data_IF_960872581249
#
_entry.id   IF_960872581249
#
_cell.length_a   1.000
_cell.length_b   1.000
_cell.length_c   1.000
_cell.angle_alpha   90.00
_cell.angle_beta   90.00
_cell.angle_gamma   90.00
#
_symmetry.space_group_name_H-M   'P 1'
#
loop_
_entity.id
_entity.type
_entity.pdbx_description
1 polymer ?
#
# COMPACT_ATOMS: atom_id res chain seq x y z
N UNK A 1 -10.20 11.44 28.98
CA UNK A 1 -10.64 11.07 27.45
C UNK A 1 -9.82 12.17 26.72
N UNK A 2 -9.18 13.05 26.58
CA UNK A 2 -8.37 13.70 25.67
C UNK A 2 -7.09 13.14 25.33
N UNK A 3 -6.55 12.64 26.07
CA UNK A 3 -5.44 11.82 26.28
C UNK A 3 -5.15 10.49 25.78
N UNK A 4 -6.01 9.90 25.44
CA UNK A 4 -6.10 8.70 24.67
C UNK A 4 -6.46 8.79 23.26
N UNK A 5 -7.16 9.75 22.98
CA UNK A 5 -7.06 10.15 21.46
C UNK A 5 -5.36 10.73 20.98
N UNK A 6 -5.06 11.35 21.47
CA UNK A 6 -3.27 11.70 21.50
C UNK A 6 -2.26 10.22 21.32
N UNK A 7 -2.69 9.27 21.42
CA UNK A 7 -1.57 7.68 21.33
C UNK A 7 -2.09 7.34 19.83
N UNK A 8 -3.19 7.63 18.98
CA UNK A 8 -3.32 7.26 17.59
C UNK A 8 -3.17 7.75 16.78
N UNK A 9 -3.13 9.00 16.76
CA UNK A 9 -2.74 10.41 15.81
C UNK A 9 -1.58 10.31 16.22
N UNK A 10 -0.83 10.09 17.11
CA UNK A 10 0.68 10.22 18.18
C UNK A 10 1.79 9.15 17.63
N UNK A 11 1.58 8.19 17.09
CA UNK A 11 2.68 7.20 16.86
C UNK A 11 3.37 7.82 16.21
N UNK A 12 3.60 9.16 15.85
CA UNK A 12 4.75 10.09 15.27
C UNK A 12 5.53 10.69 16.26
N UNK A 13 4.36 11.30 17.07
CA UNK A 13 4.69 12.16 18.18
C UNK A 13 5.12 12.02 20.17
N UNK A 14 4.61 10.95 19.95
CA UNK A 14 4.89 10.28 21.83
C UNK A 14 6.62 9.84 21.85
N UNK A 15 7.12 9.99 21.06
CA UNK A 15 8.92 9.29 21.72
C UNK A 15 9.74 10.66 21.84
N UNK A 16 9.28 11.61 22.53
CA UNK A 16 10.14 13.10 22.68
C UNK A 16 9.79 12.92 24.15
N UNK A 17 10.28 12.23 25.23
CA UNK A 17 11.31 12.65 27.04
C UNK A 17 11.81 11.26 27.20
N UNK A 18 13.29 10.99 26.91
CA UNK A 18 14.40 10.34 27.84
C UNK A 18 15.53 10.23 26.65
N UNK A 19 16.26 10.85 27.39
CA UNK A 19 17.59 10.61 27.61
C UNK A 19 18.61 10.98 26.01
N UNK A 20 19.44 12.21 25.65
CA UNK A 20 20.67 12.40 24.86
C UNK A 20 21.24 11.26 25.02
N UNK A 21 21.43 10.63 23.62
CA UNK A 21 22.32 9.72 23.62
C UNK A 21 22.55 10.43 21.82
N UNK A 22 23.48 11.16 21.87
CA UNK A 22 24.17 11.53 20.65
C UNK A 22 24.26 10.59 19.59
N UNK A 23 23.35 10.16 18.68
CA UNK A 23 24.07 9.04 17.65
C UNK A 23 24.00 10.26 16.30
N UNK A 24 25.53 10.35 15.78
CA UNK A 24 25.90 10.86 15.20
C UNK A 24 24.98 10.46 14.02
N UNK A 25 24.11 11.65 13.06
CA UNK A 25 23.54 11.74 12.10
C UNK A 25 24.75 11.88 11.21
N UNK A 26 24.68 10.61 10.24
CA UNK A 26 26.07 10.48 9.25
C UNK A 26 24.64 11.23 8.41
N UNK A 27 25.34 12.69 7.89
CA UNK A 27 24.39 13.74 6.81
C UNK A 27 24.91 12.51 5.82
N UNK A 28 23.24 11.97 5.06
CA UNK A 28 23.91 10.86 3.84
C UNK A 28 23.23 12.48 2.68
N UNK A 29 24.53 12.38 2.34
CA UNK A 29 24.63 13.37 0.98
C UNK A 29 23.90 13.06 0.24
N UNK A 30 23.38 13.39 -1.06
CA UNK A 30 22.93 13.50 -2.18
C UNK A 30 23.25 11.99 -2.44
N UNK A 31 22.28 10.67 -1.72
CA UNK A 31 22.38 9.40 -2.38
C UNK A 31 21.81 9.62 -3.65
N UNK A 32 22.41 9.59 -4.90
CA UNK A 32 22.11 9.24 -5.95
C UNK A 32 21.13 8.37 -6.02
N UNK A 33 19.94 8.72 -6.24
CA UNK A 33 18.76 7.72 -7.42
C UNK A 33 19.48 7.59 -8.64
N UNK A 34 20.01 5.95 -8.96
CA UNK A 34 20.24 5.65 -9.85
C UNK A 34 19.12 5.99 -11.14
N UNK A 35 18.85 7.32 -11.97
CA UNK A 35 18.30 7.07 -12.74
C UNK A 35 18.62 6.90 -14.11
N UNK A 36 18.79 5.34 -14.23
CA UNK A 36 18.90 4.73 -16.06
C UNK A 36 18.07 3.67 -15.47
N UNK A 37 17.05 3.34 -15.69
CA UNK A 37 16.33 2.59 -16.36
C UNK A 37 15.87 2.90 -17.69
N UNK A 38 16.49 2.71 -18.49
CA UNK A 38 15.81 2.51 -19.96
C UNK A 38 14.20 2.34 -20.06
N UNK A 39 13.57 3.60 -20.01
CA UNK A 39 12.18 4.05 -20.54
C UNK A 39 11.98 3.41 -21.69
N UNK A 40 10.63 2.53 -21.81
CA UNK A 40 9.99 2.16 -23.27
C UNK A 40 9.87 3.33 -23.68
N UNK A 41 9.52 3.70 -24.61
CA UNK A 41 9.38 4.68 -25.64
C UNK A 41 8.01 4.06 -26.26
N UNK A 42 6.72 4.67 -26.12
CA UNK A 42 5.14 3.96 -26.62
C UNK A 42 4.51 5.19 -27.20
N UNK A 43 3.81 4.79 -28.16
CA UNK A 43 2.73 5.39 -29.11
C UNK A 43 1.53 4.82 -27.88
N UNK A 44 0.57 5.70 -27.61
CA UNK A 44 -0.66 5.24 -26.80
C UNK A 44 -1.67 5.95 -27.70
N UNK A 45 -3.22 5.40 -28.26
CA UNK A 45 -3.96 6.10 -28.76
C UNK A 45 -5.30 5.44 -28.64
N UNK A 46 -6.49 5.77 -28.79
CA UNK A 46 -7.90 5.17 -28.35
C UNK A 46 -8.70 5.43 -29.36
N UNK A 47 -9.73 4.95 -30.00
CA UNK A 47 -10.85 5.39 -30.99
C UNK A 47 -11.68 6.09 -30.03
N UNK A 48 -12.10 6.92 -28.84
CA UNK A 48 -12.30 7.87 -28.48
C UNK A 48 -11.77 8.71 -27.53
N UNK A 49 -12.00 9.73 -27.51
CA UNK A 49 -11.36 10.81 -26.36
C UNK A 49 -11.29 10.21 -25.00
N UNK A 50 -12.22 9.84 -24.54
CA UNK A 50 -13.02 8.99 -23.11
C UNK A 50 -11.81 7.86 -22.60
N UNK A 51 -11.74 7.20 -24.14
CA UNK A 51 -10.51 5.79 -23.69
C UNK A 51 -8.98 6.03 -23.78
N UNK A 52 -8.89 7.31 -24.66
CA UNK A 52 -7.37 8.02 -24.92
C UNK A 52 -7.14 8.28 -23.45
N UNK A 53 -8.11 9.57 -23.03
CA UNK A 53 -7.76 10.00 -21.66
C UNK A 53 -7.34 9.05 -20.83
N UNK A 54 -8.08 8.07 -20.70
CA UNK A 54 -8.26 6.96 -19.19
C UNK A 54 -6.91 6.17 -19.73
N UNK A 55 -6.32 5.89 -20.90
CA UNK A 55 -5.01 5.29 -21.35
C UNK A 55 -3.95 6.20 -20.90
N UNK A 56 -3.83 7.06 -20.92
CA UNK A 56 -2.62 8.61 -20.74
C UNK A 56 -3.02 8.53 -19.26
N UNK A 57 -3.24 8.53 -18.47
CA UNK A 57 -4.06 8.16 -17.47
C UNK A 57 -2.94 7.37 -16.64
N UNK A 58 -3.01 6.11 -17.53
CA UNK A 58 -2.19 5.04 -16.78
C UNK A 58 -0.71 4.94 -17.46
N UNK A 59 -0.50 4.96 -18.45
CA UNK A 59 0.64 5.34 -19.05
C UNK A 59 1.71 6.14 -18.60
N UNK A 60 1.10 7.21 -18.39
CA UNK A 60 1.78 8.52 -17.70
C UNK A 60 2.06 8.09 -16.08
N UNK A 61 1.46 7.00 -14.83
CA UNK A 61 1.57 6.81 -13.80
C UNK A 61 2.57 5.49 -14.00
N UNK A 62 2.83 4.90 -15.17
CA UNK A 62 3.62 3.87 -15.28
C UNK A 62 5.17 4.38 -15.57
N UNK A 63 5.87 4.54 -14.17
CA UNK A 63 7.76 5.04 -14.67
C UNK A 63 8.33 4.49 -15.92
N UNK A 64 7.74 2.78 -15.59
CA UNK A 64 8.85 2.25 -16.98
C UNK A 64 8.57 2.67 -18.47
N UNK A 65 7.61 3.39 -18.48
CA UNK A 65 7.46 3.96 -20.08
C UNK A 65 6.99 5.57 -20.37
N UNK A 66 7.60 5.76 -21.50
CA UNK A 66 7.34 7.02 -21.84
C UNK A 66 6.84 7.36 -23.51
N UNK A 67 5.96 8.15 -22.80
CA UNK A 67 4.72 8.37 -23.90
C UNK A 67 5.26 9.44 -24.96
N UNK A 68 4.66 8.84 -26.67
CA UNK A 68 5.69 9.94 -27.38
C UNK A 68 4.55 9.84 -28.63
N UNK A 69 4.50 11.01 -29.10
CA UNK A 69 3.30 11.12 -30.32
C UNK A 69 3.66 10.19 -31.37
N UNK A 70 4.85 10.00 -31.91
CA UNK A 70 5.28 8.88 -32.73
C UNK A 70 6.56 8.19 -32.62
N UNK A 71 6.97 7.08 -33.35
CA UNK A 71 8.21 6.46 -33.28
C UNK A 71 8.22 5.39 -31.69
N UNK A 72 7.43 5.42 -31.36
CA UNK A 72 7.40 4.46 -30.26
C UNK A 72 8.01 3.02 -30.62
N UNK A 73 8.91 2.53 -30.05
CA UNK A 73 9.19 0.86 -29.59
C UNK A 73 8.16 0.45 -29.54
N UNK A 74 6.69 0.47 -29.21
CA UNK A 74 5.48 -0.51 -30.09
C UNK A 74 4.17 0.58 -29.71
N UNK A 75 3.59 0.62 -30.66
CA UNK A 75 2.55 1.98 -30.96
C UNK A 75 1.36 0.52 -29.83
N UNK A 76 0.37 1.41 -29.21
CA UNK A 76 -1.13 0.14 -28.10
C UNK A 76 -2.24 1.36 -28.98
N UNK A 77 -3.17 0.97 -29.21
CA UNK A 77 -4.19 0.95 -29.04
C UNK A 77 -5.26 0.65 -28.57
N UNK A 78 -6.44 1.07 -28.27
CA UNK A 78 -7.64 0.62 -27.50
C UNK A 78 -8.89 1.15 -28.25
N UNK A 79 -10.03 0.41 -28.79
CA UNK A 79 -11.06 0.65 -29.16
C UNK A 79 -12.51 0.30 -28.46
N UNK A 80 -13.23 0.57 -28.27
CA UNK A 80 -14.37 -0.37 -27.72
C UNK A 80 -15.11 -1.08 -28.34
N UNK A 81 -15.13 -2.51 -27.28
CA UNK A 81 -15.59 -3.53 -27.98
C UNK A 81 -17.36 -4.06 -27.89
N UNK A 82 -17.67 -3.33 -26.75
CA UNK A 82 -18.84 -3.63 -26.30
C UNK A 82 -19.16 -2.49 -25.05
N UNK A 83 -20.14 -2.66 -24.00
CA UNK A 83 -20.27 -1.62 -23.08
C UNK A 83 -19.26 -1.73 -22.17
N UNK A 84 -19.01 -2.71 -21.55
CA UNK A 84 -18.06 -3.37 -20.67
C UNK A 84 -16.66 -3.92 -21.48
N UNK A 85 -16.28 -3.73 -22.63
CA UNK A 85 -15.48 -4.85 -23.37
C UNK A 85 -14.73 -3.36 -23.86
N UNK A 86 -13.21 -3.74 -24.08
CA UNK A 86 -11.94 -2.79 -24.49
C UNK A 86 -11.18 -4.07 -25.44
N UNK A 87 -11.21 -3.63 -26.79
CA UNK A 87 -9.77 -4.28 -27.37
C UNK A 87 -8.61 -3.33 -27.19
N UNK A 88 -7.46 -4.25 -27.26
CA UNK A 88 -6.30 -3.81 -27.44
C UNK A 88 -5.69 -4.51 -28.32
N UNK A 89 -4.54 -3.29 -29.16
CA UNK A 89 -3.66 -4.19 -29.87
C UNK A 89 -2.46 -3.12 -29.60
N UNK A 90 -1.18 -4.26 -29.51
CA UNK A 90 0.10 -3.99 -29.23
C UNK A 90 1.01 -3.90 -30.90
N UNK A 91 1.58 -3.24 -31.87
CA UNK A 91 2.39 -3.25 -32.60
C UNK A 91 3.58 -3.04 -32.39
N UNK A 92 4.42 -3.96 -33.09
CA UNK A 92 6.01 -3.36 -32.78
C UNK A 92 6.35 -3.31 -34.26
N UNK A 93 7.32 -1.90 -34.89
CA UNK A 93 7.58 -1.66 -36.02
C UNK A 93 6.57 -2.26 -37.13
N UNK A 94 5.12 -1.61 -37.22
CA UNK A 94 4.03 -1.64 -37.81
C UNK A 94 3.10 -2.76 -37.62
N UNK A 95 3.90 -4.15 -37.20
CA UNK A 95 3.22 -5.52 -36.99
C UNK A 95 2.51 -5.65 -35.64
N UNK A 96 1.38 -6.54 -35.99
CA UNK A 96 0.11 -6.37 -34.66
C UNK A 96 1.41 -7.54 -33.68
N UNK A 97 1.91 -7.57 -32.85
CA UNK A 97 2.37 -8.52 -31.89
C UNK A 97 1.69 -9.11 -30.69
N UNK A 98 0.83 -8.80 -30.48
CA UNK A 98 -0.23 -8.81 -29.29
C UNK A 98 -1.75 -8.09 -29.93
N UNK A 99 -2.85 -8.87 -29.74
CA UNK A 99 -4.42 -8.32 -29.32
C UNK A 99 -5.38 -9.12 -28.77
N UNK A 100 -5.86 -8.34 -27.78
CA UNK A 100 -6.84 -9.19 -27.15
C UNK A 100 -7.99 -8.14 -26.76
N UNK A 101 -9.25 -8.76 -26.41
CA UNK A 101 -10.30 -8.27 -26.05
C UNK A 101 -10.46 -8.49 -24.75
N UNK A 102 -10.57 -7.44 -23.70
CA UNK A 102 -10.69 -7.52 -22.44
C UNK A 102 -11.92 -7.09 -22.11
N UNK A 103 -13.24 -7.90 -20.83
CA UNK A 103 -14.36 -7.97 -20.13
C UNK A 103 -13.54 -6.94 -19.03
N UNK A 104 -14.69 -5.99 -18.26
CA UNK A 104 -14.04 -5.27 -17.20
C UNK A 104 -15.78 -5.37 -16.35
N UNK A 105 -15.74 -5.01 -15.14
CA UNK A 105 -17.32 -4.34 -14.59
C UNK A 105 -17.24 -3.32 -15.00
N UNK A 106 -16.89 -2.63 -15.51
CA UNK A 106 -17.22 -1.41 -16.67
C UNK A 106 -16.40 -1.42 -17.44
N UNK A 107 -16.48 -0.05 -18.66
CA UNK A 107 -15.82 0.07 -19.72
C UNK A 107 -14.16 0.81 -19.15
N UNK A 108 -13.88 1.40 -18.38
CA UNK A 108 -13.24 2.24 -17.63
C UNK A 108 -12.29 1.01 -16.98
N UNK A 109 -12.93 -0.02 -16.25
CA UNK A 109 -12.26 -1.16 -15.71
C UNK A 109 -11.89 -2.24 -16.86
N UNK A 110 -12.63 -2.05 -17.85
CA UNK A 110 -11.99 -3.19 -19.04
C UNK A 110 -10.52 -2.11 -19.83
N UNK A 111 -10.50 -1.13 -20.13
CA UNK A 111 -9.69 -0.26 -20.13
C UNK A 111 -7.88 -0.68 -19.70
N UNK A 112 -8.84 -0.16 -18.21
CA UNK A 112 -7.28 -0.20 -17.15
C UNK A 112 -7.23 -1.90 -17.40
N UNK A 113 -7.44 -2.71 -17.21
CA UNK A 113 -6.97 -4.39 -17.49
C UNK A 113 -6.13 -4.42 -18.60
N UNK A 114 -7.29 -3.98 -20.03
CA UNK A 114 -6.59 -3.88 -21.38
C UNK A 114 -4.72 -3.07 -21.40
N UNK A 115 -5.26 -2.20 -20.33
CA UNK A 115 -3.64 -1.28 -19.84
C UNK A 115 -2.77 -2.40 -19.55
N UNK A 116 -3.33 -3.25 -18.85
CA UNK A 116 -1.92 -3.86 -17.92
C UNK A 116 -1.71 -4.87 -19.17
N UNK A 117 -2.20 -5.79 -19.52
CA UNK A 117 -2.41 -6.73 -20.71
C UNK A 117 -0.79 -6.20 -21.73
N UNK A 118 -0.90 -5.00 -22.39
CA UNK A 118 -0.66 -3.98 -22.89
C UNK A 118 0.84 -3.78 -22.39
N UNK A 119 1.02 -3.72 -20.93
CA UNK A 119 2.39 -3.22 -20.11
C UNK A 119 2.90 -4.82 -19.90
N UNK A 120 2.42 -6.46 -19.44
CA UNK A 120 2.71 -7.27 -19.88
C UNK A 120 3.52 -7.58 -21.11
N UNK A 121 2.44 -7.05 -22.44
CA UNK A 121 3.07 -7.73 -23.64
C UNK A 121 4.60 -7.01 -23.90
N UNK A 122 4.53 -5.31 -23.60
CA UNK A 122 5.63 -4.52 -23.84
C UNK A 122 6.97 -4.07 -22.60
N UNK A 123 6.72 -4.76 -21.44
CA UNK A 123 7.84 -5.20 -20.81
C UNK A 123 8.29 -6.20 -20.03
N UNK A 124 7.05 -6.84 -20.11
CA UNK A 124 7.09 -8.41 -19.05
C UNK A 124 7.13 -7.80 -17.86
N UNK A 125 6.68 -6.58 -17.16
CA UNK A 125 6.25 -6.68 -15.88
C UNK A 125 4.73 -6.89 -15.87
N UNK A 126 4.36 -7.41 -14.56
CA UNK A 126 3.16 -7.43 -14.47
C UNK A 126 1.91 -6.11 -14.56
N UNK A 127 0.61 -5.95 -14.99
CA UNK A 127 0.22 -4.57 -15.19
C UNK A 127 -0.56 -4.43 -13.78
N UNK A 128 -0.65 -3.26 -13.22
CA UNK A 128 -1.40 -3.19 -12.03
C UNK A 128 -2.74 -1.82 -12.10
N UNK A 129 -2.80 -1.24 -13.32
CA UNK A 129 -4.09 -0.62 -13.51
C UNK A 129 -5.38 -0.63 -13.21
N UNK A 130 -5.65 -1.84 -13.53
CA UNK A 130 -6.88 -2.50 -12.59
C UNK A 130 -6.86 -2.69 -11.45
N UNK A 131 -6.11 -2.38 -10.78
CA UNK A 131 -6.20 -2.68 -9.34
C UNK A 131 -7.18 -2.12 -8.74
N UNK A 132 -7.88 -2.31 -7.27
CA UNK A 132 -9.02 -1.82 -6.44
C UNK A 132 -8.08 -0.86 -5.33
N UNK A 133 -8.44 0.02 -4.77
CA UNK A 133 -7.77 1.12 -3.71
C UNK A 133 -8.83 0.42 -2.66
N UNK A 134 -8.81 0.64 -1.20
CA UNK A 134 -9.34 1.03 -0.07
C UNK A 134 -8.39 2.13 0.58
N UNK A 135 -9.00 2.72 1.31
CA UNK A 135 -8.30 3.91 1.83
C UNK A 135 -9.48 4.72 2.60
N UNK A 136 -8.65 5.51 3.31
CA UNK A 136 -9.25 6.56 4.50
C UNK A 136 -9.80 8.15 3.85
N UNK A 137 -10.91 8.00 4.06
CA UNK A 137 -11.37 9.99 3.64
C UNK A 137 -11.68 10.12 4.94
N UNK A 138 -10.60 11.64 4.90
CA UNK A 138 -10.95 12.74 6.34
C UNK A 138 -11.44 13.91 6.04
N UNK A 139 -12.91 13.86 6.92
CA UNK A 139 -13.82 14.99 6.50
C UNK A 139 -14.19 15.38 7.82
N UNK A 140 -14.21 16.62 8.10
CA UNK A 140 -14.29 17.01 9.23
C UNK A 140 -14.08 16.62 10.63
N UNK A 141 -12.80 15.95 10.39
CA UNK A 141 -12.76 15.45 11.97
C UNK A 141 -12.80 14.12 11.86
N UNK A 142 -13.72 13.20 10.69
CA UNK A 142 -13.96 12.24 10.37
C UNK A 142 -13.63 11.39 9.74
N UNK A 143 -13.30 9.98 9.75
CA UNK A 143 -12.05 8.96 9.40
C UNK A 143 -13.12 8.12 8.63
N UNK A 144 -13.77 7.98 7.28
CA UNK A 144 -14.25 6.75 6.46
C UNK A 144 -13.60 5.52 5.78
N UNK A 145 -14.27 4.82 5.67
CA UNK A 145 -13.35 3.74 4.99
C UNK A 145 -14.23 3.81 3.61
N UNK A 146 -13.33 4.21 2.14
CA UNK A 146 -13.34 4.13 0.88
C UNK A 146 -13.01 2.84 0.06
N UNK A 147 -13.61 2.78 -1.23
CA UNK A 147 -13.09 1.72 -2.07
C UNK A 147 -13.12 2.54 -3.38
N UNK A 148 -12.48 2.23 -4.42
CA UNK A 148 -12.33 2.64 -5.61
C UNK A 148 -11.26 1.92 -6.37
N UNK A 149 -11.63 2.32 -7.95
CA UNK A 149 -10.49 1.92 -8.64
C UNK A 149 -9.24 2.85 -8.32
N UNK A 150 -7.98 2.20 -9.08
CA UNK A 150 -6.88 2.80 -9.14
C UNK A 150 -6.80 4.68 -8.68
N UNK A 151 -7.19 4.86 -9.76
CA UNK A 151 -7.61 6.42 -10.27
C UNK A 151 -8.57 7.21 -9.75
N UNK A 152 -9.09 6.93 -8.85
CA UNK A 152 -10.23 7.35 -8.15
C UNK A 152 -11.08 7.51 -8.81
N UNK A 153 -11.83 7.38 -10.33
CA UNK A 153 -12.82 7.35 -10.80
C UNK A 153 -14.20 6.50 -10.83
N UNK A 154 -13.96 5.77 -9.78
CA UNK A 154 -14.97 4.79 -9.25
C UNK A 154 -14.87 4.60 -7.91
N UNK A 155 -15.03 5.99 -6.81
CA UNK A 155 -15.37 5.92 -5.47
C UNK A 155 -16.80 5.36 -4.79
N UNK A 156 -16.51 4.68 -4.01
CA UNK A 156 -17.60 4.63 -3.21
C UNK A 156 -16.94 4.52 -1.95
N UNK A 157 -18.01 5.10 -1.01
CA UNK A 157 -17.87 5.03 0.57
C UNK A 157 -18.44 3.88 0.97
N UNK A 158 -17.89 3.17 2.21
CA UNK A 158 -17.76 1.93 2.82
C UNK A 158 -18.41 1.79 4.34
N UNK A 159 -17.87 3.06 4.72
CA UNK A 159 -18.51 2.88 6.18
C UNK A 159 -19.00 4.35 6.47
N UNK A 160 -19.76 4.52 7.46
CA UNK A 160 -20.63 5.49 8.13
C UNK A 160 -20.50 5.85 9.41
N UNK A 161 -19.26 5.60 9.93
CA UNK A 161 -19.42 5.51 11.52
C UNK A 161 -19.19 6.73 12.36
N UNK A 162 -19.28 8.19 11.37
CA UNK A 162 -19.06 8.95 11.91
C UNK A 162 -17.91 9.47 13.24
N UNK A 163 -17.19 8.56 13.39
CA UNK A 163 -15.74 8.18 14.10
C UNK A 163 -14.49 7.86 13.18
N UNK A 164 -13.48 7.28 14.01
CA UNK A 164 -12.55 7.24 13.22
C UNK A 164 -12.32 5.61 12.26
N UNK A 165 -11.83 5.55 11.59
CA UNK A 165 -11.70 4.11 10.77
C UNK A 165 -10.25 4.71 10.37
N UNK A 166 -9.56 3.23 10.38
CA UNK A 166 -8.21 3.27 9.91
C UNK A 166 -7.71 2.13 9.33
N UNK A 167 -6.63 1.57 8.91
CA UNK A 167 -5.73 1.13 8.27
C UNK A 167 -7.11 -0.40 7.56
N UNK A 168 -8.26 -0.06 6.42
CA UNK A 168 -8.34 -0.68 5.30
C UNK A 168 -7.26 -1.93 5.07
N UNK A 169 -7.76 -3.06 5.40
CA UNK A 169 -7.00 -3.72 4.41
C UNK A 169 -7.82 -5.37 3.96
N UNK A 170 -7.40 -5.16 2.18
CA UNK A 170 -8.71 -6.22 1.26
C UNK A 170 -8.48 -8.29 2.21
N UNK A 171 -9.36 -8.72 1.30
CA UNK A 171 -9.40 -10.21 2.01
C UNK A 171 -8.86 -10.62 0.57
N UNK A 172 -8.30 -11.94 0.35
CA UNK A 172 -7.28 -12.12 -0.58
C UNK A 172 -7.92 -12.25 -2.07
N UNK A 173 -9.58 -12.85 -1.65
CA UNK A 173 -10.40 -12.84 -2.77
C UNK A 173 -11.11 -11.49 -3.13
N UNK A 174 -10.91 -10.29 -2.51
CA UNK A 174 -11.47 -8.77 -3.07
C UNK A 174 -12.77 -8.82 -2.60
N UNK A 175 -13.44 -9.53 -1.46
CA UNK A 175 -14.83 -9.77 -1.06
C UNK A 175 -15.15 -8.89 0.37
N UNK A 176 -14.06 -8.81 0.40
CA UNK A 176 -14.14 -8.10 2.18
C UNK A 176 -13.04 -7.21 2.63
N UNK A 177 -13.42 -5.95 3.49
CA UNK A 177 -11.92 -5.34 4.30
C UNK A 177 -12.42 -5.41 5.63
N UNK A 178 -10.86 -6.06 6.13
CA UNK A 178 -11.14 -5.42 7.71
C UNK A 178 -10.88 -4.04 8.00
N UNK A 179 -11.14 -3.71 9.02
CA UNK A 179 -10.40 -2.10 9.71
C UNK A 179 -10.47 -1.68 11.09
N UNK A 180 -10.26 -1.17 11.37
CA UNK A 180 -9.78 -0.48 12.68
C UNK A 180 -10.79 0.31 12.90
N UNK A 181 -11.85 0.48 13.91
CA UNK A 181 -12.95 1.95 14.30
C UNK A 181 -12.90 1.79 15.66
N UNK A 182 -12.97 3.31 15.92
CA UNK A 182 -13.58 3.38 17.32
C UNK A 182 -15.16 3.73 17.40
N UNK A 183 -15.98 3.36 16.72
CA UNK A 183 -17.77 3.89 16.58
C UNK A 183 -18.62 3.14 17.54
N UNK A 184 -17.78 2.33 17.94
CA UNK A 184 -18.89 1.35 19.19
C UNK A 184 -19.01 1.99 20.39
N UNK A 185 -17.42 2.45 21.20
CA UNK A 185 -17.35 2.52 22.24
C UNK A 185 -16.26 4.04 22.77
N UNK A 186 -15.32 3.80 21.46
CA UNK A 186 -14.79 4.98 21.67
C UNK A 186 -13.03 4.41 21.76
N UNK A 187 -12.88 2.73 22.21
CA UNK A 187 -12.04 1.92 21.82
C UNK A 187 -11.90 1.54 20.44
N UNK A 188 -10.64 1.13 19.81
CA UNK A 188 -9.90 0.60 18.78
C UNK A 188 -10.63 -1.16 18.37
N UNK A 189 -11.60 -1.19 17.89
CA UNK A 189 -11.80 -2.98 17.54
C UNK A 189 -11.78 -3.19 16.38
N UNK A 190 -11.31 -4.27 15.95
CA UNK A 190 -11.58 -4.63 14.34
C UNK A 190 -12.67 -5.37 13.90
N UNK A 191 -13.28 -4.45 12.87
CA UNK A 191 -13.85 -5.07 12.20
C UNK A 191 -14.15 -5.61 10.68
N UNK A 192 -14.67 -6.49 10.32
CA UNK A 192 -15.12 -6.95 8.78
C UNK A 192 -16.12 -6.38 8.56
N UNK A 193 -16.10 -6.07 6.85
CA UNK A 193 -17.39 -5.54 6.26
C UNK A 193 -17.00 -6.31 5.00
N UNK A 194 -18.29 -7.08 4.55
CA UNK A 194 -18.85 -7.98 3.00
C UNK A 194 -18.68 -6.70 2.17
N UNK A 195 -17.90 -6.34 1.27
CA UNK A 195 -18.31 -5.18 0.27
C UNK A 195 -19.26 -5.40 -0.77
N UNK A 196 -20.21 -6.65 -0.94
CA UNK A 196 -21.43 -6.52 -1.82
C UNK A 196 -22.33 -6.32 -1.03
N UNK A 197 -22.80 -6.50 0.55
CA UNK A 197 -24.21 -6.32 1.19
C UNK A 197 -23.62 -4.93 2.21
N UNK A 198 -22.81 -4.45 2.23
CA UNK A 198 -22.39 -3.55 3.30
C UNK A 198 -22.15 -4.25 5.02
N UNK A 199 -22.75 -5.60 4.66
CA UNK A 199 -22.83 -5.94 5.96
C UNK A 199 -21.44 -6.31 6.93
N UNK A 200 -21.56 -4.97 8.19
CA UNK A 200 -20.27 -4.98 9.44
C UNK A 200 -20.61 -6.22 10.06
N UNK A 201 -19.42 -7.15 10.34
CA UNK A 201 -19.55 -7.62 11.60
C UNK A 201 -18.26 -6.97 12.43
N UNK A 202 -18.36 -7.38 14.42
CA UNK A 202 -17.27 -7.49 14.68
C UNK A 202 -16.10 -8.63 14.42
N UNK A 203 -14.95 -8.58 14.03
CA UNK A 203 -13.77 -9.61 13.91
C UNK A 203 -13.04 -9.70 15.05
N UNK A 204 -12.86 -8.84 15.65
CA UNK A 204 -12.37 -9.07 17.55
C UNK A 204 -12.13 -8.06 17.77
N UNK A 205 -13.08 -8.04 19.09
CA UNK A 205 -13.16 -6.99 20.36
C UNK A 205 -12.40 -7.68 21.70
N UNK A 206 -10.89 -7.50 22.10
CA UNK A 206 -10.89 -7.99 23.54
C UNK A 206 -10.31 -6.57 24.33
N UNK A 207 -10.52 -6.59 25.43
CA UNK A 207 -9.94 -5.19 26.31
C UNK A 207 -8.99 -4.75 25.52
N UNK A 208 -8.38 -3.37 25.95
CA UNK A 208 -7.30 -2.70 25.43
C UNK A 208 -7.26 -2.53 23.71
N UNK A 209 -6.18 -2.22 23.04
CA UNK A 209 -6.04 -2.10 21.26
C UNK A 209 -6.35 -3.28 20.48
N UNK A 210 -7.08 -2.84 19.92
CA UNK A 210 -7.64 -4.40 18.59
C UNK A 210 -6.90 -3.46 17.19
N UNK A 211 -6.02 -3.49 16.72
CA UNK A 211 -5.95 -3.10 15.31
C UNK A 211 -4.80 -3.59 14.30
N UNK A 212 -4.93 -3.05 12.82
CA UNK A 212 -3.55 -3.21 12.07
C UNK A 212 -4.13 -4.77 11.51
N UNK A 213 -5.25 -5.28 11.48
CA UNK A 213 -5.42 -6.64 11.11
C UNK A 213 -5.16 -6.68 9.70
N UNK A 214 -4.55 -7.90 9.46
CA UNK A 214 -4.13 -8.02 7.88
C UNK A 214 -4.29 -9.77 7.13
N UNK A 215 -4.55 -10.20 6.52
CA UNK A 215 -4.80 -11.34 5.72
C UNK A 215 -3.46 -12.33 5.59
N UNK A 216 -3.30 -13.31 5.91
CA UNK A 216 -2.55 -13.79 4.74
C UNK A 216 -2.89 -13.99 3.95
N UNK A 217 -1.69 -14.22 3.03
CA UNK A 217 -1.85 -14.68 1.16
C UNK A 217 -3.16 -15.83 0.78
N UNK A 218 -3.12 -17.00 1.34
CA UNK A 218 -3.73 -17.81 1.70
C UNK A 218 -5.49 -17.19 2.08
N UNK A 219 -5.17 -16.05 2.87
CA UNK A 219 -6.54 -15.84 3.51
C UNK A 219 -7.42 -16.64 4.60
N UNK A 220 -6.68 -17.91 4.70
CA UNK A 220 -6.68 -18.55 5.68
C UNK A 220 -6.42 -18.06 7.22
N UNK A 221 -5.91 -17.09 7.71
CA UNK A 221 -5.47 -17.12 9.08
C UNK A 221 -5.19 -14.69 8.67
N UNK A 222 -5.16 -14.15 10.02
CA UNK A 222 -5.10 -12.81 10.07
C UNK A 222 -4.10 -12.71 11.22
N UNK A 223 -3.14 -11.66 10.96
CA UNK A 223 -2.26 -11.58 11.74
C UNK A 223 -2.71 -10.06 12.19
N UNK A 224 -2.64 -9.73 13.70
CA UNK A 224 -3.43 -8.34 14.14
C UNK A 224 -2.46 -7.99 15.43
N UNK A 225 -2.91 -6.65 15.85
CA UNK A 225 -2.21 -6.05 17.08
C UNK A 225 -2.91 -6.16 17.89
N UNK A 226 -2.91 -6.70 18.93
CA UNK A 226 -3.83 -6.71 20.30
C UNK A 226 -2.87 -6.07 21.71
N UNK A 227 -3.50 -5.57 22.84
CA UNK A 227 -2.94 -4.98 23.94
C UNK A 227 -3.50 -5.68 25.14
N UNK A 228 -4.67 -6.61 25.09
CA UNK A 228 -5.57 -6.80 26.35
C UNK A 228 -4.61 -7.84 27.22
N UNK A 229 -3.56 -8.44 27.38
CA UNK A 229 -2.12 -8.93 27.66
C UNK A 229 -1.34 -7.63 28.53
N UNK A 230 -1.15 -6.20 27.95
CA UNK A 230 -0.29 -5.31 28.47
C UNK A 230 0.19 -4.39 27.47
N UNK A 231 1.22 -5.29 26.77
CA UNK A 231 1.65 -4.28 25.56
C UNK A 231 1.14 -4.70 24.18
N UNK A 232 1.32 -3.55 23.56
CA UNK A 232 0.70 -3.85 22.06
C UNK A 232 1.69 -5.16 21.39
N UNK A 233 1.30 -6.33 21.03
CA UNK A 233 1.58 -7.69 20.62
C UNK A 233 1.10 -8.13 19.71
N UNK A 234 2.03 -9.37 18.75
CA UNK A 234 1.32 -9.60 16.95
C UNK A 234 0.42 -11.46 18.06
N UNK A 235 -0.82 -10.84 17.19
CA UNK A 235 -1.25 -12.37 17.35
C UNK A 235 -2.11 -12.58 15.87
N UNK A 236 -2.70 -14.09 15.83
CA UNK A 236 -3.02 -14.55 14.37
C UNK A 236 -4.11 -15.09 15.07
N UNK A 237 -5.26 -15.13 14.12
CA UNK A 237 -6.21 -16.10 14.12
C UNK A 237 -6.60 -16.56 12.55
N UNK A 238 -7.37 -17.46 12.75
CA UNK A 238 -8.36 -17.86 11.56
C UNK A 238 -8.97 -16.64 11.00
N UNK A 239 -9.37 -17.32 9.82
CA UNK A 239 -10.19 -16.09 8.74
C UNK A 239 -11.36 -15.60 9.40
N UNK A 240 -12.15 -15.94 10.12
CA UNK A 240 -13.27 -15.98 10.89
C UNK A 240 -13.18 -15.11 12.49
N UNK A 241 -11.48 -14.56 12.66
CA UNK A 241 -11.18 -14.24 14.04
C UNK A 241 -11.04 -14.89 15.35
N UNK A 242 -11.54 -15.87 14.77
CA UNK A 242 -11.37 -17.21 16.31
C UNK A 242 -9.75 -17.99 15.84
N UNK A 243 -10.02 -18.90 17.42
CA UNK A 243 -8.46 -19.78 17.29
C UNK A 243 -7.21 -18.62 17.73
N UNK A 244 -7.43 -17.06 18.37
CA UNK A 244 -6.46 -16.01 18.30
C UNK A 244 -5.48 -16.77 19.18
N UNK A 245 -4.59 -16.47 18.81
CA UNK A 245 -2.92 -16.95 19.69
C UNK A 245 -1.79 -15.99 19.22
N UNK A 246 -1.13 -15.96 20.67
CA UNK A 246 -0.05 -14.68 20.47
C UNK A 246 1.40 -15.28 20.00
N UNK A 247 1.61 -14.54 19.08
CA UNK A 247 2.92 -14.63 18.23
C UNK A 247 4.33 -14.18 19.07
N UNK A 248 4.20 -12.46 19.33
CA UNK A 248 5.18 -11.91 20.48
C UNK A 248 5.25 -11.90 21.81
N UNK A 249 6.14 -12.08 22.45
CA UNK A 249 5.83 -12.05 23.91
C UNK A 249 7.02 -11.17 24.32
N UNK A 250 6.92 -10.20 24.25
CA UNK A 250 8.00 -8.88 24.50
C UNK A 250 7.73 -7.97 25.70
N UNK A 251 8.59 -6.69 26.47
CA UNK A 251 8.44 -5.73 26.86
C UNK A 251 7.69 -4.61 25.54
N UNK A 252 8.41 -5.03 24.99
CA UNK A 252 8.32 -3.70 23.47
C UNK A 252 6.89 -3.54 23.34
N UNK A 253 6.86 -2.15 21.92
CA UNK A 253 5.46 -2.68 21.31
C UNK A 253 5.87 -2.93 19.94
N UNK A 254 4.86 -4.02 19.46
CA UNK A 254 4.50 -4.58 18.15
C UNK A 254 3.93 -3.77 17.28
N UNK A 255 3.77 -3.78 16.14
CA UNK A 255 2.99 -3.09 15.10
C UNK A 255 3.09 -3.28 14.08
N UNK A 256 2.09 -3.72 13.23
CA UNK A 256 1.74 -3.35 11.77
C UNK A 256 2.39 -4.61 10.93
N UNK A 257 1.89 -5.58 11.34
CA UNK A 257 1.96 -6.79 11.03
C UNK A 257 1.88 -6.85 9.48
N UNK A 258 2.57 -8.11 8.54
CA UNK A 258 2.52 -8.19 7.70
C UNK A 258 3.30 -9.63 7.28
N UNK A 259 2.42 -10.14 6.02
CA UNK A 259 2.37 -11.70 6.44
C UNK A 259 3.85 -11.51 4.87
N UNK A 260 4.72 -12.65 4.83
CA UNK A 260 5.47 -12.64 3.90
C UNK A 260 4.65 -13.29 2.10
N UNK A 261 4.92 -13.56 1.27
CA UNK A 261 4.48 -13.72 -0.60
C UNK A 261 3.87 -14.88 0.03
N UNK A 262 4.35 -16.06 0.40
CA UNK A 262 4.52 -17.23 0.54
C UNK A 262 3.21 -17.69 2.12
N UNK A 263 2.85 -16.36 3.18
CA UNK A 263 2.31 -16.77 3.94
C UNK A 263 2.99 -17.32 5.19
N UNK A 264 4.15 -17.70 5.51
CA UNK A 264 5.64 -18.41 5.75
C UNK A 264 6.05 -17.56 7.47
N UNK A 265 6.46 -16.17 6.69
CA UNK A 265 6.93 -15.59 7.98
C UNK A 265 5.81 -14.10 8.01
N UNK A 266 6.45 -13.31 9.26
CA UNK A 266 5.37 -11.88 9.50
C UNK A 266 6.99 -10.95 9.55
N UNK A 267 6.66 -9.83 8.57
CA UNK A 267 7.75 -8.92 9.18
C UNK A 267 6.92 -7.57 10.35
N UNK A 268 7.36 -6.98 10.61
CA UNK A 268 6.39 -6.43 11.61
C UNK A 268 7.38 -5.01 12.07
N UNK A 269 6.81 -4.21 12.94
CA UNK A 269 7.75 -3.05 13.68
C UNK A 269 7.63 -3.34 14.90
N UNK A 270 9.08 -3.08 15.60
CA UNK A 270 8.91 -3.35 17.39
C UNK A 270 10.42 -2.42 17.31
N UNK A 271 9.87 -1.91 18.66
CA UNK A 271 10.66 -0.75 19.49
C UNK A 271 11.66 -1.95 20.17
N UNK A 272 11.85 -2.88 20.37
CA UNK A 272 13.01 -3.44 21.04
C UNK A 272 14.27 -2.94 21.56
N UNK A 273 14.77 -2.15 19.99
CA UNK A 273 16.13 -2.06 19.46
C UNK A 273 16.04 -0.44 20.22
N UNK A 274 15.29 -0.04 21.11
CA UNK A 274 14.99 1.77 21.54
C UNK A 274 14.36 2.75 20.52
N UNK A 275 13.90 1.97 19.89
CA UNK A 275 12.74 2.61 18.68
C UNK A 275 12.67 1.81 17.73
N UNK A 276 11.58 1.98 16.85
CA UNK A 276 10.94 1.38 15.45
C UNK A 276 11.56 1.19 15.06
N UNK A 277 11.68 -0.34 14.93
CA UNK A 277 12.54 -1.41 13.28
C UNK A 277 11.89 -2.10 13.09
N UNK A 278 12.47 -2.95 11.80
CA UNK A 278 11.40 -4.02 10.89
C UNK A 278 12.27 -5.72 11.93
N UNK A 279 11.85 -6.33 11.81
CA UNK A 279 11.80 -7.86 12.59
C UNK A 279 10.92 -8.75 11.62
N UNK A 280 11.27 -9.81 11.59
CA UNK A 280 11.26 -10.82 10.93
C UNK A 280 10.81 -12.11 11.69
N UNK A 281 9.93 -12.73 12.01
CA UNK A 281 9.57 -13.90 12.38
C UNK A 281 8.73 -15.36 11.40
N UNK A 282 8.76 -16.96 11.89
CA UNK A 282 8.02 -17.30 11.40
C UNK A 282 6.32 -17.06 11.94
N UNK A 283 5.54 -17.08 10.90
CA UNK A 283 4.11 -17.13 11.21
C UNK A 283 3.47 -18.03 12.29
N UNK A 284 4.45 -19.21 12.15
CA UNK A 284 3.62 -20.79 13.27
C UNK A 284 4.57 -19.98 14.68
N UNK A 285 5.39 -18.76 14.86
CA UNK A 285 5.86 -18.31 16.15
C UNK A 285 7.20 -18.64 16.09
N UNK A 286 7.89 -17.99 16.94
CA UNK A 286 9.54 -17.90 17.26
C UNK A 286 9.69 -17.25 18.14
N UNK A 287 11.06 -17.06 17.67
CA UNK A 287 12.43 -15.70 18.03
C UNK A 287 11.89 -14.86 16.95
N UNK A 288 11.59 -13.15 16.59
CA UNK A 288 11.67 -12.67 16.32
C UNK A 288 13.32 -11.98 15.93
N UNK A 289 13.60 -12.08 14.69
CA UNK A 289 14.49 -11.30 14.88
C UNK A 289 14.83 -10.20 14.02
N UNK A 290 15.49 -9.11 14.29
CA UNK A 290 15.70 -7.75 13.67
C UNK A 290 16.55 -7.86 12.28
N UNK A 291 15.58 -6.80 11.22
CA UNK A 291 16.14 -6.99 10.05
C UNK A 291 16.86 -5.78 9.73
N UNK A 292 18.38 -6.28 9.38
CA UNK A 292 19.51 -5.45 9.41
C UNK A 292 19.21 -4.42 8.15
N UNK A 293 18.04 -2.87 8.57
CA UNK A 293 17.85 -2.56 7.27
C UNK A 293 19.12 -0.82 7.33
N UNK A 294 19.69 -0.96 8.43
CA UNK A 294 20.73 0.08 8.91
C UNK A 294 21.15 1.43 8.44
N UNK A 295 19.89 1.83 8.21
CA UNK A 295 19.22 3.06 7.09
C UNK A 295 18.53 4.47 8.15
N UNK A 296 18.06 3.45 8.89
CA UNK A 296 17.31 4.73 10.08
C UNK A 296 17.50 4.79 11.42
N UNK A 297 17.24 5.28 12.44
CA UNK A 297 16.89 4.99 14.08
C UNK A 297 15.00 4.95 14.05
N UNK A 298 14.90 4.86 12.70
CA UNK A 298 12.66 4.68 13.09
C UNK A 298 12.08 4.03 11.48
N UNK A 299 12.24 3.03 11.78
CA UNK A 299 11.63 1.94 10.19
C UNK A 299 10.32 1.71 10.82
N UNK A 300 9.20 1.80 10.47
CA UNK A 300 8.04 1.07 10.63
C UNK A 300 7.07 1.24 9.12
N UNK A 301 6.03 0.39 9.40
CA UNK A 301 4.76 0.34 8.46
C UNK A 301 5.25 -0.74 7.28
N UNK A 302 6.10 -1.98 7.57
CA UNK A 302 6.28 -2.60 6.43
C UNK A 302 5.11 -3.68 5.96
N UNK A 303 5.46 -3.18 4.51
CA UNK A 303 4.53 -4.05 3.44
C UNK A 303 5.62 -5.11 2.51
N UNK A 304 5.22 -6.23 2.63
CA UNK A 304 6.47 -7.10 1.51
C UNK A 304 5.55 -7.86 -0.04
N UNK A 305 6.43 -7.23 -0.88
CA UNK A 305 6.03 -7.33 -1.41
C UNK A 305 5.18 -8.69 -2.71
N UNK A 306 4.14 -8.84 -3.06
CA UNK A 306 3.68 -9.73 -3.96
C UNK A 306 4.51 -10.18 -4.91
N UNK A 307 4.78 -9.14 -5.80
CA UNK A 307 5.31 -9.19 -7.19
C UNK A 307 7.23 -9.24 -6.80
N UNK A 308 7.42 -9.13 -5.60
CA UNK A 308 9.06 -9.32 -5.86
C UNK A 308 8.99 -9.84 -4.36
N UNK A 309 9.15 -11.38 -4.01
CA UNK A 309 9.32 -11.77 -2.38
C UNK A 309 10.62 -11.23 -1.44
N UNK A 310 11.55 -10.54 -2.54
CA UNK A 310 12.63 -9.78 -1.93
C UNK A 310 12.61 -8.84 -1.47
N UNK A 311 11.54 -8.33 -2.12
CA UNK A 311 11.40 -6.56 -1.41
C UNK A 311 10.46 -6.43 -0.28
N UNK A 312 11.02 -5.61 0.59
CA UNK A 312 9.94 -5.21 1.68
C UNK A 312 10.24 -3.90 2.08
N UNK A 313 9.20 -2.84 1.15
CA UNK A 313 8.81 -1.26 1.35
C UNK A 313 8.69 -1.09 3.05
N UNK A 314 8.78 0.40 3.15
CA UNK A 314 8.76 0.74 4.59
C UNK A 314 8.62 2.29 4.90
N UNK A 315 8.29 2.49 5.89
CA UNK A 315 8.54 4.56 6.19
C UNK A 315 9.56 4.48 7.36
N UNK A 316 10.23 5.16 6.72
CA UNK A 316 11.80 5.89 7.63
C UNK A 316 11.77 7.18 8.32
N UNK A 317 12.38 7.65 8.76
CA UNK A 317 13.10 8.30 9.38
C UNK A 317 13.70 9.44 8.79
N UNK A 318 14.04 10.61 8.34
CA UNK A 318 15.58 11.24 7.77
C UNK A 318 15.32 12.85 8.48
N UNK A 319 15.41 13.36 9.17
CA UNK A 319 15.51 14.44 9.59
C UNK A 319 14.33 14.89 10.40
N UNK A 320 13.74 15.76 10.22
CA UNK A 320 12.14 16.01 10.86
C UNK A 320 10.68 15.32 9.97
N UNK A 321 11.73 14.67 9.15
CA UNK A 321 10.62 13.84 8.22
C UNK A 321 10.58 12.54 7.62
N UNK A 322 9.15 11.69 6.79
CA UNK A 322 9.47 10.70 6.60
C UNK A 322 9.65 10.60 5.04
N UNK A 323 10.14 9.17 4.87
CA UNK A 323 10.29 9.06 3.30
C UNK A 323 9.89 7.28 3.11
N UNK A 324 10.35 6.68 1.85
CA UNK A 324 9.63 5.50 1.75
C UNK A 324 11.29 4.86 1.25
N UNK A 325 11.32 3.87 2.00
CA UNK A 325 12.83 2.68 2.04
C UNK A 325 12.11 1.32 1.30
N UNK A 326 13.32 0.90 0.71
CA UNK A 326 12.82 -0.49 0.05
C UNK A 326 14.56 -1.09 0.71
N UNK A 327 13.95 -2.42 1.65
CA UNK A 327 15.46 -3.37 1.79
C UNK A 327 14.87 -4.50 0.37
N UNK A 328 15.93 -5.18 0.23
CA UNK A 328 16.73 -6.12 -0.96
C UNK A 328 16.87 -7.10 0.18
N UNK A 329 16.02 -8.20 0.58
CA UNK A 329 16.64 -9.21 1.12
C UNK A 329 17.42 -10.02 0.27
N UNK A 330 17.55 -10.19 -0.95
CA UNK A 330 18.28 -10.94 -1.77
C UNK A 330 19.84 -10.72 -1.27
N UNK A 331 19.85 -8.89 -1.33
CA UNK A 331 21.33 -8.40 -1.47
C UNK A 331 21.66 -7.62 -0.03
N UNK A 332 20.94 -7.72 0.84
CA UNK A 332 20.99 -7.30 2.62
C UNK A 332 20.76 -6.01 2.34
N UNK A 333 20.69 -5.27 1.34
CA UNK A 333 20.48 -3.76 0.82
C UNK A 333 19.16 -3.06 1.21
N UNK A 334 19.79 -1.52 1.71
CA UNK A 334 18.51 -1.06 1.81
C UNK A 334 18.72 0.48 1.26
N UNK A 335 17.17 1.36 0.36
CA UNK A 335 17.57 2.03 -0.18
C UNK A 335 16.45 3.13 0.11
N UNK A 336 16.84 4.31 -0.19
CA UNK A 336 15.51 6.01 -0.19
C UNK A 336 15.01 5.44 -1.15
N UNK A 337 13.49 5.45 -1.83
CA UNK A 337 13.10 5.16 -3.26
C UNK A 337 12.07 7.06 -3.32
N UNK A 338 11.49 7.53 -2.23
CA UNK A 338 10.74 8.65 -2.24
C UNK A 338 11.74 9.25 -1.96
N UNK A 339 10.86 10.76 -2.40
CA UNK A 339 12.06 12.28 -2.17
C UNK A 339 10.73 13.32 -2.08
N UNK A 340 9.50 12.89 -0.98
CA UNK A 340 8.11 13.41 -1.06
C UNK A 340 8.84 14.81 -0.07
N UNK A 341 8.10 16.23 -1.08
CA UNK A 341 8.59 17.22 0.05
C UNK A 341 8.03 17.73 1.33
N UNK A 342 7.09 16.72 1.73
CA UNK A 342 6.63 16.68 2.94
C UNK A 342 6.93 14.80 3.50
N UNK A 343 6.24 14.59 4.62
CA UNK A 343 6.08 12.91 4.72
C UNK A 343 5.86 12.53 3.78
N UNK A 344 6.23 11.05 3.21
CA UNK A 344 5.76 10.17 2.65
C UNK A 344 5.59 8.76 4.01
N UNK A 345 4.85 8.12 3.91
CA UNK A 345 4.24 7.38 4.84
C UNK A 345 3.81 6.06 4.17
N UNK A 346 3.37 5.14 4.85
CA UNK A 346 2.48 4.03 4.48
C UNK A 346 2.36 3.53 3.07
N UNK A 347 3.12 2.78 2.52
CA UNK A 347 3.79 2.46 1.41
C UNK A 347 3.18 0.87 1.43
N UNK A 348 2.42 0.79 0.13
CA UNK A 348 1.91 -0.43 -0.56
C UNK A 348 1.99 -0.71 -1.67
N UNK A 349 2.77 -2.04 -1.48
CA UNK A 349 3.21 -2.52 -3.47
C UNK A 349 1.82 -3.04 -4.10
N UNK A 350 1.94 -2.06 -5.67
CA UNK A 350 1.02 -2.80 -6.46
C UNK A 350 2.00 -4.49 -7.13
N UNK A 351 1.06 -5.17 -8.00
CA UNK A 351 1.35 -6.21 -8.31
C UNK A 351 2.47 -6.81 -9.35
N UNK A 352 3.25 -5.68 -9.43
CA UNK A 352 4.52 -5.74 -10.73
C UNK A 352 5.51 -5.68 -9.79
N UNK A 353 5.60 -5.24 -8.38
CA UNK A 353 7.41 -5.41 -7.39
C UNK A 353 7.95 -3.97 -7.77
N UNK A 354 7.77 -3.28 -8.51
CA UNK A 354 8.25 -2.04 -8.77
C UNK A 354 7.74 -0.69 -8.31
N UNK A 355 6.01 -1.01 -8.69
CA UNK A 355 5.57 0.20 -8.19
C UNK A 355 4.96 0.20 -6.67
N UNK A 356 4.98 1.27 -6.22
CA UNK A 356 4.01 1.72 -4.68
C UNK A 356 2.77 2.62 -4.34
N UNK A 357 1.94 2.48 -3.76
CA UNK A 357 1.12 3.46 -3.08
C UNK A 357 1.27 3.83 -2.19
N UNK A 358 1.47 5.32 -1.90
CA UNK A 358 2.08 5.95 -0.32
C UNK A 358 1.28 7.23 -0.11
N UNK A 359 1.10 7.01 0.93
CA UNK A 359 0.39 8.65 1.41
C UNK A 359 1.48 9.86 1.56
N UNK A 360 0.96 11.05 1.27
CA UNK A 360 1.85 11.61 0.91
C UNK A 360 1.44 12.97 1.53
N UNK A 361 1.58 13.33 2.99
CA UNK A 361 1.26 14.17 4.43
C UNK A 361 2.12 15.02 4.62
N UNK A 362 1.27 16.29 4.86
CA UNK A 362 1.15 17.50 5.54
C UNK A 362 0.21 17.93 6.43
N UNK A 363 0.91 18.96 7.10
CA UNK A 363 -0.15 19.53 8.34
C UNK A 363 -1.52 19.59 7.89
N UNK A 364 -1.35 20.61 6.23
CA UNK A 364 -2.85 20.41 5.43
C UNK A 364 -3.48 19.65 4.66
N UNK A 365 -2.38 18.76 3.96
CA UNK A 365 -2.73 18.07 2.99
C UNK A 365 -2.84 16.09 3.33
N UNK A 366 -3.82 15.53 2.60
CA UNK A 366 -2.79 14.09 2.80
C UNK A 366 -3.68 13.62 1.39
N UNK A 367 -2.83 12.75 0.58
CA UNK A 367 -3.01 12.90 -0.82
C UNK A 367 -2.29 11.15 -0.85
N UNK A 368 -2.60 10.20 -1.83
CA UNK A 368 -2.50 9.25 -2.41
C UNK A 368 -1.34 9.25 -3.91
N UNK A 369 0.26 8.80 -4.13
CA UNK A 369 0.47 8.59 -4.89
C UNK A 369 1.07 7.57 -5.30
N UNK A 370 1.26 7.23 -6.71
CA UNK A 370 2.11 6.28 -7.41
C UNK A 370 3.45 6.68 -7.30
N UNK A 371 4.42 5.41 -6.50
CA UNK A 371 6.14 5.92 -6.08
C UNK A 371 6.23 4.53 -7.91
N UNK A 372 7.10 4.92 -8.62
CA UNK A 372 7.87 4.05 -9.14
C UNK A 372 9.09 3.76 -8.08
N UNK A 373 9.87 2.37 -8.08
CA UNK A 373 10.92 2.82 -7.12
C UNK A 373 12.53 3.00 -7.79
N UNK A 374 12.26 2.32 -8.80
CA UNK A 374 13.40 2.44 -9.83
C UNK A 374 13.89 3.99 -10.44
N UNK A 375 12.55 4.50 -10.70
CA UNK A 375 13.38 5.95 -11.21
C UNK A 375 12.51 7.22 -10.50
N UNK A 376 12.43 6.69 -9.09
CA UNK A 376 11.87 8.01 -8.19
C UNK A 376 10.49 8.81 -8.68
N UNK A 377 9.82 8.95 -9.39
CA UNK A 377 9.18 8.87 -9.95
C UNK A 377 7.77 9.41 -8.81
N UNK A 378 7.09 10.07 -9.12
CA UNK A 378 5.78 9.90 -8.44
C UNK A 378 4.68 10.51 -9.20
N UNK A 379 3.45 10.33 -8.84
CA UNK A 379 2.00 10.82 -9.94
C UNK A 379 1.26 10.09 -8.83
N UNK A 380 0.59 11.46 -8.42
CA UNK A 380 -0.89 12.10 -7.59
C UNK A 380 -1.83 11.42 -8.54
N UNK A 381 -2.57 10.18 -7.70
CA UNK A 381 -3.75 9.36 -7.85
C UNK A 381 -5.28 10.57 -7.12
N UNK A 382 -5.22 11.01 -6.11
CA UNK A 382 -6.21 11.11 -5.30
C UNK A 382 -6.24 12.75 -5.80
N UNK A 383 -7.37 13.48 -5.39
CA UNK A 383 -7.84 14.82 -5.88
C UNK A 383 -6.69 15.87 -4.59
N UNK A 384 -6.46 17.09 -4.78
CA UNK A 384 -6.30 18.03 -4.20
C UNK A 384 -6.52 18.24 -2.59
N UNK A 385 -8.33 18.53 -2.83
CA UNK A 385 -9.34 18.90 -2.18
C UNK A 385 -9.70 17.83 -1.68
N UNK A 386 -9.44 16.75 -1.57
CA UNK A 386 -9.52 15.60 -0.53
C UNK A 386 -8.76 14.80 0.36
N UNK A 387 -8.18 14.91 1.64
CA UNK A 387 -7.30 14.24 2.46
C UNK A 387 -8.07 12.57 2.41
N UNK A 388 -7.07 11.79 1.66
CA UNK A 388 -7.30 10.44 1.88
C UNK A 388 -5.45 10.03 2.31
N UNK A 389 -5.41 8.69 2.66
CA UNK A 389 -4.45 7.86 3.87
C UNK A 389 -4.77 6.49 3.65
N UNK A 390 -3.86 5.42 4.22
CA UNK A 390 -3.85 4.46 4.82
C UNK A 390 -4.58 3.68 3.20
N UNK A 391 -3.52 3.20 2.48
CA UNK A 391 -3.81 2.87 1.17
C UNK A 391 -4.19 1.22 1.38
N UNK A 392 -4.55 0.34 0.79
CA UNK A 392 -4.75 -0.64 0.86
C UNK A 392 -4.80 -1.19 -0.60
N UNK A 393 -4.20 -2.20 -1.63
CA UNK A 393 -4.31 -2.68 -2.98
C UNK A 393 -4.56 -3.91 -3.23
N UNK A 394 -6.02 -3.88 -4.09
CA UNK A 394 -6.17 -5.36 -4.33
C UNK A 394 -5.82 -5.32 -5.71
N UNK A 395 -5.28 -6.64 -6.17
CA UNK A 395 -4.26 -6.42 -7.34
C UNK A 395 -5.45 -7.00 -8.47
N UNK A 396 -4.90 -6.76 -9.79
CA UNK A 396 -6.32 -6.95 -10.88
C UNK A 396 -6.31 -8.59 -10.73
#
# INVERSE_FOLDING_TARGET
>A
MQNLLRFFVSFAAVFVAASAIRAQVRDLGDVPIMIDAKTIAVTVTAATPELEQLANVAFNAHGRFRRVSSGGAFDIRFSAAGANQVQVQVKKAGAVVASQTITGSSQRNALFRAADFAVERTSGLKGFFGSKLAFIVETGGKMEVHTGDLFFGEVRQITRDNSQALKPRWSPDGTKLLYTSFFKNGFPDIYQINLSSLQRTTFVTFQGTNSSARFSPSGQQVAMVLSGEGNPEIYISNAQGRQVSRRTRTSSVEASPCFSPDGSQLVFTSDAAGGPQLYVMPASGGQPRRLATNISGYCAEPDWSRGNPNLIAFTIRIGRGYQIAVHDLSRSSTRVVSKAPSDGIEPVWLADGRHLVYTQRSPNARRLYILDTETGRTTAISAANVRVSDPSVHGP
#
